data_IF_468657384883
#
_entry.id   IF_468657384883
#
_cell.length_a   1.000
_cell.length_b   1.000
_cell.length_c   1.000
_cell.angle_alpha   90.00
_cell.angle_beta   90.00
_cell.angle_gamma   90.00
#
_symmetry.space_group_name_H-M   'P 1'
#
loop_
_entity.id
_entity.type
_entity.pdbx_description
1 polymer ?
#
# COMPACT_ATOMS: atom_id res chain seq x y z
N UNK A 1 -18.93 -22.74 1.63
CA UNK A 1 -18.15 -21.51 1.12
C UNK A 1 -18.24 -20.04 2.55
N UNK A 2 -16.99 -20.66 2.69
CA UNK A 2 -16.79 -19.71 3.96
C UNK A 2 -16.39 -18.09 3.46
N UNK A 3 -17.41 -17.17 3.44
CA UNK A 3 -17.61 -16.01 2.51
C UNK A 3 -16.85 -15.09 3.95
N UNK A 4 -16.37 -15.74 5.36
CA UNK A 4 -16.28 -14.50 6.24
C UNK A 4 -15.06 -14.89 7.08
N UNK A 5 -14.28 -15.74 6.58
CA UNK A 5 -12.68 -15.89 6.75
C UNK A 5 -12.00 -14.09 6.02
N UNK A 6 -11.18 -13.77 6.90
CA UNK A 6 -10.02 -12.91 6.94
C UNK A 6 -9.17 -13.08 5.97
N UNK A 7 -8.73 -13.15 4.69
CA UNK A 7 -7.69 -13.91 4.35
C UNK A 7 -6.56 -13.10 4.71
N UNK A 8 -5.78 -14.28 6.05
CA UNK A 8 -4.57 -13.78 6.55
C UNK A 8 -3.46 -13.19 5.51
N UNK A 9 -3.38 -13.48 4.18
CA UNK A 9 -2.60 -13.07 3.07
C UNK A 9 -2.89 -11.69 3.27
N UNK A 10 -4.30 -11.40 2.64
CA UNK A 10 -4.76 -10.24 2.74
C UNK A 10 -3.73 -9.35 3.91
N UNK A 11 -4.45 -9.52 4.90
CA UNK A 11 -4.06 -8.56 6.35
C UNK A 11 -2.17 -8.72 6.50
N UNK A 12 -1.52 -9.48 6.10
CA UNK A 12 -0.48 -9.69 6.27
C UNK A 12 -0.05 -8.37 5.15
N UNK A 13 0.25 -8.47 3.91
CA UNK A 13 -0.01 -7.73 2.64
C UNK A 13 0.18 -6.07 2.88
N UNK A 14 -1.21 -5.87 3.58
CA UNK A 14 -2.05 -4.79 4.30
C UNK A 14 -0.67 -4.22 5.18
N UNK A 15 -0.79 -4.62 5.85
CA UNK A 15 0.10 -4.50 7.18
C UNK A 15 1.53 -4.48 6.94
N UNK A 16 2.31 -5.11 5.75
CA UNK A 16 3.35 -5.01 5.12
C UNK A 16 3.93 -4.00 4.48
N UNK A 17 2.46 -3.28 3.79
CA UNK A 17 2.57 -1.75 3.06
C UNK A 17 2.83 -1.16 3.84
N UNK A 18 1.82 -0.94 4.95
CA UNK A 18 1.66 0.53 5.55
C UNK A 18 3.27 0.56 6.62
N UNK A 19 3.86 -0.78 7.16
CA UNK A 19 4.91 -0.77 7.78
C UNK A 19 5.85 -0.14 6.55
N UNK A 20 6.02 -0.88 5.89
CA UNK A 20 6.92 -0.33 4.97
C UNK A 20 7.41 0.36 3.72
N UNK A 21 5.98 0.61 2.78
CA UNK A 21 6.17 1.33 2.01
C UNK A 21 5.60 3.26 2.13
N UNK A 22 4.93 3.20 3.06
CA UNK A 22 4.03 3.81 3.80
C UNK A 22 4.74 4.57 5.00
N UNK A 23 5.16 4.03 6.58
CA UNK A 23 5.36 4.23 6.84
C UNK A 23 6.89 4.11 7.55
N UNK A 24 7.48 3.46 6.27
CA UNK A 24 8.68 3.43 5.82
C UNK A 24 9.65 4.79 6.50
N UNK A 25 9.06 6.07 5.70
CA UNK A 25 9.40 7.27 5.03
C UNK A 25 10.00 7.43 6.95
N UNK A 26 9.47 7.22 8.15
CA UNK A 26 9.40 7.96 9.71
C UNK A 26 10.31 7.00 9.77
N UNK A 27 11.73 6.11 9.15
CA UNK A 27 12.73 5.66 10.03
C UNK A 27 13.85 6.76 9.66
N UNK A 28 14.45 6.48 11.05
CA UNK A 28 16.03 7.18 10.90
C UNK A 28 16.87 7.33 9.39
N UNK A 29 17.28 8.71 9.13
CA UNK A 29 17.61 8.12 7.63
C UNK A 29 16.87 8.30 6.56
N UNK A 30 15.65 7.77 7.01
CA UNK A 30 14.94 7.91 5.57
C UNK A 30 14.88 8.59 4.40
N UNK A 31 14.75 10.14 4.43
CA UNK A 31 14.63 11.30 4.02
C UNK A 31 16.24 11.72 3.46
N UNK A 32 17.14 11.56 4.41
CA UNK A 32 18.59 11.99 3.65
C UNK A 32 18.91 11.45 2.73
N UNK A 33 18.25 10.11 2.38
CA UNK A 33 19.18 9.36 1.10
C UNK A 33 18.10 9.70 -0.35
N UNK A 34 17.42 11.07 0.31
CA UNK A 34 16.57 11.62 -0.81
C UNK A 34 17.14 12.99 -0.99
N UNK A 35 18.14 13.14 -1.74
CA UNK A 35 18.97 14.46 -2.28
C UNK A 35 18.37 15.43 -2.30
N UNK A 36 16.73 15.93 -2.94
CA UNK A 36 16.15 16.76 -2.13
C UNK A 36 15.61 17.17 -1.01
N UNK A 37 14.80 16.09 -0.42
CA UNK A 37 15.09 16.14 1.07
C UNK A 37 16.27 16.15 1.97
N UNK A 38 16.86 16.10 1.89
CA UNK A 38 18.10 16.27 2.69
C UNK A 38 18.49 17.77 2.36
N UNK A 39 18.36 18.21 0.89
CA UNK A 39 18.25 19.60 1.14
C UNK A 39 17.36 20.92 1.61
N UNK A 40 16.00 20.48 2.21
CA UNK A 40 15.23 20.94 2.86
C UNK A 40 15.51 21.17 4.04
N UNK A 41 16.07 19.84 4.55
CA UNK A 41 16.03 19.41 5.95
C UNK A 41 17.71 20.46 6.37
N UNK A 42 18.32 20.36 5.56
CA UNK A 42 19.19 21.37 5.59
C UNK A 42 19.30 22.87 5.63
N UNK A 43 18.22 23.21 4.88
CA UNK A 43 17.71 24.36 4.72
C UNK A 43 16.87 24.62 6.23
N UNK A 44 16.43 24.15 6.98
CA UNK A 44 15.47 24.09 8.45
C UNK A 44 14.27 23.88 8.21
N UNK A 45 13.65 22.76 7.40
CA UNK A 45 12.48 22.59 6.77
C UNK A 45 12.22 21.65 8.34
N UNK A 46 10.91 21.59 8.61
CA UNK A 46 10.72 20.71 9.99
C UNK A 46 10.72 19.10 9.29
N UNK A 47 11.08 18.41 10.32
CA UNK A 47 11.00 16.81 9.63
C UNK A 47 9.67 15.81 9.70
N UNK A 48 9.33 16.38 10.31
CA UNK A 48 8.13 15.79 10.82
C UNK A 48 6.89 16.35 9.50
N UNK A 49 6.85 17.47 9.09
CA UNK A 49 6.37 17.99 7.93
C UNK A 49 6.73 17.22 6.63
N UNK A 50 8.07 17.19 6.66
CA UNK A 50 8.44 16.15 5.38
C UNK A 50 8.33 14.71 5.51
N UNK A 51 7.89 13.91 6.39
CA UNK A 51 7.54 12.71 6.66
C UNK A 51 6.05 12.65 6.39
N UNK A 52 5.39 13.63 7.51
CA UNK A 52 3.89 13.74 6.34
C UNK A 52 3.78 13.81 5.20
N UNK A 53 4.32 14.89 4.26
CA UNK A 53 4.21 14.55 2.99
C UNK A 53 4.66 13.81 2.04
N UNK A 54 5.49 12.89 2.45
CA UNK A 54 6.38 11.75 1.88
C UNK A 54 5.23 10.63 1.87
N UNK A 55 4.40 10.52 3.29
CA UNK A 55 3.79 9.52 4.27
C UNK A 55 2.19 9.28 3.25
N UNK A 56 1.57 10.69 3.03
CA UNK A 56 0.33 11.16 2.15
C UNK A 56 1.07 10.37 0.91
N UNK A 57 2.18 10.87 -0.13
CA UNK A 57 2.21 10.59 -1.24
C UNK A 57 2.82 9.21 -1.81
N UNK A 58 3.34 8.40 -0.43
CA UNK A 58 3.44 6.96 -0.75
C UNK A 58 1.73 6.06 -0.34
N UNK A 59 1.41 6.42 0.67
CA UNK A 59 -0.30 6.10 0.63
C UNK A 59 -0.89 6.21 -0.63
N UNK A 60 -1.35 7.08 -1.49
CA UNK A 60 -1.94 7.54 -2.80
C UNK A 60 -1.27 6.65 -3.73
N UNK A 61 0.14 6.45 -3.95
CA UNK A 61 0.84 5.45 -4.60
C UNK A 61 0.14 4.23 -4.51
N UNK A 62 0.23 4.09 -3.33
CA UNK A 62 -0.02 2.55 -2.78
C UNK A 62 -1.44 1.96 -2.64
N UNK A 63 -2.37 3.21 -2.65
CA UNK A 63 -3.64 3.15 -2.75
C UNK A 63 -4.24 2.73 -4.19
N UNK A 64 -3.28 3.42 -5.09
CA UNK A 64 -3.93 3.51 -6.80
C UNK A 64 -2.94 2.32 -7.06
N UNK A 65 -1.68 1.74 -7.09
CA UNK A 65 -1.52 0.43 -7.08
C UNK A 65 -2.44 -0.85 -6.36
N UNK A 66 -2.72 -0.88 -5.33
CA UNK A 66 -4.04 -1.87 -4.95
C UNK A 66 -5.40 -1.96 -5.72
N UNK A 67 -5.98 -0.62 -6.40
CA UNK A 67 -7.02 -0.51 -6.70
C UNK A 67 -7.08 -1.13 -8.10
N UNK A 68 -5.91 -0.77 -9.06
CA UNK A 68 -5.50 -1.40 -9.82
C UNK A 68 -5.34 -3.50 -9.51
N UNK A 69 -4.92 -3.87 -8.72
CA UNK A 69 -4.87 -5.21 -8.10
C UNK A 69 -5.86 -5.44 -7.88
N UNK A 70 -6.70 -4.95 -7.34
CA UNK A 70 -8.19 -5.83 -7.33
C UNK A 70 -9.58 -5.33 -8.54
N UNK A 71 -8.87 -4.44 -9.40
CA UNK A 71 -9.63 -4.46 -10.86
C UNK A 71 -9.11 -5.55 -11.93
N UNK A 72 -8.05 -6.03 -11.94
CA UNK A 72 -7.55 -7.12 -12.29
C UNK A 72 -7.70 -7.31 -13.91
N UNK A 73 -8.43 -6.64 -14.06
CA UNK A 73 -8.81 -6.16 -15.62
C UNK A 73 -9.00 -4.68 -16.57
N UNK A 74 -7.72 -4.01 -17.21
CA UNK A 74 -8.37 -2.75 -17.35
C UNK A 74 -7.88 -3.01 -19.11
N UNK A 75 -8.65 -2.48 -19.93
CA UNK A 75 -8.60 -2.23 -21.12
C UNK A 75 -7.70 -3.08 -22.60
N UNK A 76 -8.41 -3.84 -22.99
CA UNK A 76 -8.89 -3.80 -24.56
C UNK A 76 -7.67 -3.63 -25.31
N UNK A 77 -6.22 -4.18 -24.85
CA UNK A 77 -5.38 -4.49 -25.57
C UNK A 77 -5.21 -5.94 -26.81
N UNK A 78 -5.83 -5.44 -27.51
CA UNK A 78 -6.06 -6.01 -29.01
C UNK A 78 -6.83 -7.22 -29.06
N UNK A 79 -8.13 -6.59 -29.08
CA UNK A 79 -9.21 -7.32 -29.08
C UNK A 79 -9.06 -8.68 -28.16
N UNK A 80 -8.42 -8.87 -26.98
CA UNK A 80 -8.46 -10.19 -26.23
C UNK A 80 -8.65 -9.31 -25.20
N UNK A 81 -9.41 -9.97 -24.27
CA UNK A 81 -10.02 -10.09 -22.79
C UNK A 81 -8.92 -10.94 -21.94
N UNK A 82 -7.69 -10.08 -21.58
CA UNK A 82 -6.72 -10.49 -20.54
C UNK A 82 -7.02 -10.12 -19.35
N UNK A 83 -7.43 -10.86 -18.44
CA UNK A 83 -7.56 -10.60 -17.16
C UNK A 83 -6.45 -11.28 -16.46
N UNK A 84 -6.65 -10.87 -15.20
CA UNK A 84 -5.55 -11.63 -14.21
C UNK A 84 -5.84 -11.38 -12.46
N UNK A 85 -6.23 -11.59 -11.46
CA UNK A 85 -6.13 -11.81 -10.26
C UNK A 85 -4.92 -12.57 -9.47
N UNK A 86 -4.92 -11.48 -8.27
CA UNK A 86 -4.20 -11.61 -7.28
C UNK A 86 -4.67 -12.37 -6.18
N UNK A 87 -3.80 -13.82 -5.84
CA UNK A 87 -4.52 -15.16 -4.99
C UNK A 87 -3.42 -15.57 -4.09
N UNK A 88 -3.75 -15.97 -3.18
CA UNK A 88 -3.33 -16.30 -1.69
C UNK A 88 -2.53 -17.34 -2.59
N UNK A 89 -1.03 -17.52 -1.67
CA UNK A 89 -0.27 -19.08 -2.14
C UNK A 89 -0.31 -19.67 -1.21
N UNK A 90 -0.17 -21.10 -0.89
CA UNK A 90 0.52 -22.04 -0.10
C UNK A 90 1.54 -21.87 0.33
N UNK A 91 2.16 -22.52 1.50
CA UNK A 91 3.14 -22.69 1.92
C UNK A 91 4.56 -23.44 0.52
N UNK A 92 4.11 -23.96 -0.01
CA UNK A 92 5.28 -24.29 -1.26
C UNK A 92 5.23 -22.77 -2.74
N UNK A 93 4.39 -22.11 -2.63
CA UNK A 93 4.19 -20.79 -3.27
C UNK A 93 3.32 -21.60 -4.44
N UNK A 94 2.48 -22.04 -4.48
CA UNK A 94 1.27 -22.52 -5.24
C UNK A 94 0.33 -21.98 -5.10
N UNK A 95 -0.43 -21.22 -6.27
CA UNK A 95 -1.91 -20.76 -6.01
C UNK A 95 -3.09 -21.32 -5.49
N UNK A 96 -3.28 -21.18 -4.55
CA UNK A 96 -4.58 -21.44 -3.81
C UNK A 96 -5.89 -21.62 -4.82
N UNK A 97 -5.94 -20.60 -5.08
CA UNK A 97 -6.96 -20.28 -5.87
C UNK A 97 -8.10 -19.51 -5.34
N UNK A 98 -7.91 -18.81 -4.03
CA UNK A 98 -8.70 -17.82 -3.42
C UNK A 98 -8.08 -16.80 -3.32
N UNK A 99 -9.01 -15.71 -3.94
CA UNK A 99 -8.34 -14.43 -4.34
C UNK A 99 -8.19 -13.17 -3.62
N UNK A 100 -7.29 -12.43 -3.44
CA UNK A 100 -6.98 -11.61 -2.81
C UNK A 100 -7.68 -10.22 -3.01
N UNK A 101 -9.45 -10.30 -2.73
CA UNK A 101 -10.40 -9.19 -3.10
C UNK A 101 -10.37 -8.16 -1.82
N UNK A 102 -10.77 -6.92 -2.06
CA UNK A 102 -11.18 -5.80 -1.67
C UNK A 102 -9.70 -4.93 -0.63
N UNK A 103 -8.63 -5.51 -1.48
CA UNK A 103 -6.67 -4.62 -1.11
C UNK A 103 -7.59 -3.03 -0.81
N UNK A 104 -8.04 -1.87 -1.47
CA UNK A 104 -8.30 -0.79 -2.05
C UNK A 104 -9.21 -0.37 -0.46
N UNK A 105 -10.04 -0.99 -0.47
CA UNK A 105 -11.30 -0.39 0.80
C UNK A 105 -10.50 -0.97 2.14
N UNK A 106 -9.79 -1.86 1.81
CA UNK A 106 -9.50 -2.62 3.11
C UNK A 106 -8.33 -1.83 3.59
N UNK A 107 -7.65 -1.17 2.72
CA UNK A 107 -5.55 -0.29 2.86
C UNK A 107 -6.13 0.39 3.93
N UNK A 108 -6.71 1.05 3.85
CA UNK A 108 -7.15 2.51 5.00
C UNK A 108 -7.64 1.64 6.34
N UNK A 109 -8.08 0.57 6.51
CA UNK A 109 -8.83 0.23 8.08
C UNK A 109 -7.47 -0.90 8.67
N UNK A 110 -6.29 -1.03 7.44
CA UNK A 110 -4.86 -1.40 8.52
C UNK A 110 -3.80 -0.13 8.71
N UNK A 111 -4.68 1.03 8.66
CA UNK A 111 -3.93 1.73 9.08
C UNK A 111 -2.91 1.61 10.62
N UNK A 112 -1.85 1.12 10.77
CA UNK A 112 -1.54 0.84 12.62
C UNK A 112 -1.72 1.59 13.52
N UNK A 113 -1.88 3.20 12.98
CA UNK A 113 -2.22 4.30 14.43
C UNK A 113 -4.33 3.58 14.62
N UNK A 114 -4.47 3.09 13.89
CA UNK A 114 -5.92 2.79 14.07
C UNK A 114 -6.50 3.97 13.87
N UNK A 115 -6.58 4.92 13.25
CA UNK A 115 -7.53 6.41 13.23
C UNK A 115 -7.57 6.69 11.21
N UNK A 116 -7.69 5.56 11.10
CA UNK A 116 -7.93 5.17 9.31
C UNK A 116 -7.16 6.70 8.40
N UNK A 117 -6.16 7.03 8.86
CA UNK A 117 -5.35 7.60 7.67
C UNK A 117 -5.72 9.42 8.01
N UNK A 118 -6.77 9.71 9.60
CA UNK A 118 -6.96 11.23 9.50
C UNK A 118 -5.49 11.85 9.74
N UNK A 119 -4.50 11.94 9.91
CA UNK A 119 -3.22 12.40 9.51
C UNK A 119 -2.94 12.69 8.42
N UNK A 120 -3.28 11.67 7.26
CA UNK A 120 -3.03 11.87 5.61
C UNK A 120 -3.92 12.66 5.05
N UNK A 121 -5.40 12.71 5.30
CA UNK A 121 -6.95 13.42 5.26
C UNK A 121 -7.36 14.71 5.30
N UNK A 122 -6.24 15.71 5.90
CA UNK A 122 -6.88 16.73 6.47
C UNK A 122 -6.54 18.05 5.12
#
# INVERSE_FOLDING_TARGET
MDENQPQLARIVLLRSLWRTAIDGWASPGALERVAAAKRLLDEGADRDDLVLLVRVAAYEAVSAVVDELDSGADMNVSGMDVGWVVMESDTEGSPTGRPLAGLHEDLLTMDPSGREGEDLVR
#
